data_IF_497448971438
#
_entry.id   IF_497448971438
#
_cell.length_a   1.000
_cell.length_b   1.000
_cell.length_c   1.000
_cell.angle_alpha   90.00
_cell.angle_beta   90.00
_cell.angle_gamma   90.00
#
_symmetry.space_group_name_H-M   'P 1'
#
loop_
_entity.id
_entity.type
_entity.pdbx_description
1 polymer ?
#
# COMPACT_ATOMS: atom_id res chain seq x y z
N UNK A 1 -15.73 4.25 1.08
CA UNK A 1 -15.40 4.96 2.02
C UNK A 1 -14.30 6.22 1.41
N UNK A 2 -14.86 7.44 2.12
CA UNK A 2 -14.34 8.70 1.80
C UNK A 2 -12.39 8.50 1.98
N UNK A 3 -11.53 8.54 0.92
CA UNK A 3 -10.29 8.70 0.76
C UNK A 3 -9.40 9.82 1.81
N UNK A 4 -8.97 9.45 2.87
CA UNK A 4 -7.95 10.82 3.54
C UNK A 4 -7.40 11.42 2.99
N UNK A 5 -6.94 11.44 1.33
CA UNK A 5 -6.71 12.44 0.61
C UNK A 5 -7.96 12.07 -0.73
N UNK A 6 -8.34 13.98 -0.49
CA UNK A 6 -9.47 14.14 -1.09
C UNK A 6 -8.71 14.90 -2.62
N UNK A 7 -9.33 14.09 -3.70
CA UNK A 7 -8.87 14.06 -5.04
C UNK A 7 -9.98 15.16 -5.62
N UNK A 8 -9.03 16.29 -6.58
CA UNK A 8 -10.42 16.79 -7.22
C UNK A 8 -9.75 17.25 -8.79
N UNK A 9 -10.41 16.96 -9.73
CA UNK A 9 -10.17 17.39 -11.00
C UNK A 9 -10.22 18.27 -11.36
N UNK A 10 -9.61 19.37 -11.99
CA UNK A 10 -9.31 20.68 -12.16
C UNK A 10 -10.45 20.81 -13.50
N UNK A 11 -10.60 22.32 -13.77
CA UNK A 11 -10.96 22.58 -15.36
C UNK A 11 -10.60 22.34 -16.68
N UNK A 12 -9.03 22.19 -15.95
CA UNK A 12 -8.00 21.82 -16.93
C UNK A 12 -7.78 20.53 -17.00
N UNK A 13 -8.30 19.43 -16.64
CA UNK A 13 -8.16 18.33 -16.72
C UNK A 13 -7.17 17.60 -15.63
N UNK A 14 -6.43 18.57 -15.17
CA UNK A 14 -5.45 17.68 -13.96
C UNK A 14 -5.96 17.66 -12.70
N UNK A 15 -5.44 16.89 -11.84
CA UNK A 15 -5.72 16.74 -10.55
C UNK A 15 -5.44 17.46 -9.60
N UNK A 16 -5.51 17.80 -8.39
CA UNK A 16 -5.23 18.46 -6.87
C UNK A 16 -5.70 17.59 -6.22
N UNK A 17 -4.67 17.46 -5.03
CA UNK A 17 -4.85 16.57 -3.79
C UNK A 17 -4.46 17.55 -2.57
N UNK A 18 -5.52 17.42 -1.95
CA UNK A 18 -6.03 17.80 -0.48
C UNK A 18 -5.37 16.90 0.29
N UNK A 19 -4.66 16.80 1.22
CA UNK A 19 -3.88 15.84 2.46
C UNK A 19 -4.29 16.19 3.58
N UNK A 20 -5.09 17.17 4.21
CA UNK A 20 -5.36 17.62 5.31
C UNK A 20 -5.63 16.54 6.04
N UNK A 21 -6.67 15.19 5.62
CA UNK A 21 -7.13 14.55 6.38
C UNK A 21 -6.29 13.16 7.00
N UNK A 22 -4.80 13.15 5.93
CA UNK A 22 -3.68 12.47 5.83
C UNK A 22 -3.22 12.72 7.25
N UNK A 23 -2.24 13.60 7.24
CA UNK A 23 -1.59 14.28 7.90
C UNK A 23 -1.89 14.61 9.37
N UNK A 24 -3.13 15.33 9.21
CA UNK A 24 -3.43 15.03 10.63
C UNK A 24 -3.80 13.41 11.60
N UNK A 25 -4.11 12.50 10.47
CA UNK A 25 -4.19 11.43 10.88
C UNK A 25 -2.53 10.37 11.30
N UNK A 26 -2.02 11.05 10.76
CA UNK A 26 -0.30 10.53 10.68
C UNK A 26 0.54 11.20 11.60
N UNK A 27 0.04 12.44 11.88
CA UNK A 27 0.67 13.45 12.98
C UNK A 27 -0.11 13.00 14.63
N UNK A 28 -0.92 12.17 14.34
CA UNK A 28 -2.19 11.96 15.67
C UNK A 28 -1.19 10.60 16.33
N UNK A 29 -0.74 9.43 15.22
CA UNK A 29 -0.54 8.11 15.09
C UNK A 29 1.33 8.62 15.67
N UNK A 30 1.87 9.18 14.63
CA UNK A 30 3.22 9.87 15.72
C UNK A 30 3.16 9.83 16.99
N UNK A 31 2.48 11.45 17.53
CA UNK A 31 2.33 11.73 18.55
C UNK A 31 2.05 10.48 19.90
N UNK A 32 1.32 9.67 19.30
CA UNK A 32 1.30 8.35 20.32
C UNK A 32 2.48 6.96 20.22
N UNK A 33 3.10 7.50 19.42
CA UNK A 33 4.86 6.77 19.25
C UNK A 33 4.67 6.04 17.99
N UNK A 34 3.60 6.04 17.25
CA UNK A 34 3.54 5.27 15.99
C UNK A 34 3.81 5.85 14.74
N UNK A 35 5.22 5.58 14.68
CA UNK A 35 6.29 6.32 13.92
C UNK A 35 7.44 5.90 12.90
N UNK A 36 6.99 3.91 13.18
CA UNK A 36 8.18 3.45 12.02
C UNK A 36 7.95 3.48 10.91
N UNK A 37 6.41 3.60 10.57
CA UNK A 37 6.12 2.86 8.60
C UNK A 37 4.87 3.76 8.74
N UNK A 38 5.02 3.88 8.11
CA UNK A 38 3.26 5.01 7.00
C UNK A 38 3.05 4.12 5.94
N UNK A 39 1.80 3.27 6.12
CA UNK A 39 1.05 2.75 5.45
C UNK A 39 -0.14 3.21 4.58
N UNK A 40 0.66 3.34 3.41
CA UNK A 40 -0.49 4.11 2.57
C UNK A 40 -1.12 3.11 1.54
N UNK A 41 -2.34 2.55 1.97
CA UNK A 41 -3.57 1.71 1.06
C UNK A 41 -4.46 2.30 0.37
N UNK A 42 -4.31 1.57 -0.89
CA UNK A 42 -5.37 1.79 -1.70
C UNK A 42 -5.08 2.40 -3.24
N UNK A 43 -3.76 2.74 -3.49
CA UNK A 43 -3.48 2.89 -5.37
C UNK A 43 -3.90 1.70 -6.11
N UNK A 44 -3.48 0.65 -5.15
CA UNK A 44 -4.60 -1.00 -6.02
C UNK A 44 -5.32 -1.89 -4.54
N UNK A 45 -6.97 -0.93 -4.04
CA UNK A 45 -7.40 -1.37 -3.11
C UNK A 45 -8.55 -1.99 -4.17
N UNK A 46 -9.36 -2.64 -3.20
CA UNK A 46 -10.43 -3.39 -3.80
C UNK A 46 -11.15 -2.91 -4.38
N UNK A 47 -11.84 -1.39 -4.34
CA UNK A 47 -12.48 -0.64 -5.37
C UNK A 47 -11.60 -0.18 -6.81
N UNK A 48 -12.19 -1.01 -7.72
CA UNK A 48 -11.42 -0.32 -9.28
C UNK A 48 -11.55 0.92 -9.26
N UNK A 49 -10.50 1.77 -9.73
CA UNK A 49 -10.60 3.16 -9.99
C UNK A 49 -10.71 4.52 -9.39
N UNK A 50 -10.29 5.30 -9.63
CA UNK A 50 -10.36 6.61 -9.04
C UNK A 50 -11.84 7.69 -8.38
N UNK A 51 -12.31 7.72 -7.10
CA UNK A 51 -13.19 8.84 -7.06
C UNK A 51 -13.04 10.07 -6.47
N UNK A 52 -13.31 11.03 -7.56
CA UNK A 52 -12.83 12.18 -6.94
C UNK A 52 -13.49 13.08 -7.67
N UNK A 53 -13.71 14.53 -7.31
CA UNK A 53 -14.96 16.15 -7.09
C UNK A 53 -14.22 16.55 -8.51
N UNK A 54 -15.24 16.50 -9.56
CA UNK A 54 -14.87 17.04 -10.97
C UNK A 54 -15.69 18.67 -10.71
N UNK A 55 -14.92 19.62 -10.67
CA UNK A 55 -14.87 20.81 -10.32
C UNK A 55 -15.08 21.52 -11.86
N UNK A 56 -15.32 21.10 -13.25
CA UNK A 56 -16.89 21.38 -13.97
C UNK A 56 -18.34 20.88 -13.70
N UNK A 57 -18.42 19.86 -13.15
CA UNK A 57 -20.02 19.70 -12.93
C UNK A 57 -19.85 19.90 -11.37
N UNK A 58 -19.32 20.14 -10.81
CA UNK A 58 -19.60 20.42 -9.49
C UNK A 58 -19.90 18.69 -8.66
N UNK A 59 -19.64 17.84 -9.30
CA UNK A 59 -20.30 16.70 -8.96
C UNK A 59 -18.80 15.10 -8.23
N UNK A 60 -19.13 14.48 -7.54
CA UNK A 60 -18.43 13.10 -7.32
C UNK A 60 -18.08 12.22 -8.59
N UNK A 61 -17.40 11.96 -8.95
CA UNK A 61 -17.17 10.60 -9.88
C UNK A 61 -16.81 9.84 -9.75
N UNK A 62 -16.64 8.61 -10.24
CA UNK A 62 -15.98 7.17 -10.18
C UNK A 62 -15.49 7.16 -11.65
N UNK A 63 -13.63 7.12 -12.06
CA UNK A 63 -13.28 6.77 -12.74
C UNK A 63 -12.87 5.21 -13.31
N UNK A 64 -13.42 4.03 -13.64
CA UNK A 64 -12.98 2.94 -13.23
C UNK A 64 -11.78 2.94 -14.05
N UNK A 65 -10.57 2.33 -13.36
CA UNK A 65 -9.41 1.84 -14.25
C UNK A 65 -8.58 0.72 -13.58
N UNK A 66 -8.02 -0.24 -14.15
CA UNK A 66 -7.47 -1.80 -13.61
C UNK A 66 -5.75 -0.71 -13.63
N UNK A 67 -5.03 -1.31 -12.53
CA UNK A 67 -4.03 -1.41 -12.35
C UNK A 67 -3.23 -2.41 -14.08
N UNK A 68 -2.48 -1.27 -13.94
CA UNK A 68 -1.73 -1.58 -15.39
C UNK A 68 -2.66 -1.21 -16.80
N UNK A 69 -3.60 -0.70 -16.39
CA UNK A 69 -4.21 -0.27 -17.68
C UNK A 69 -3.25 1.36 -18.19
N UNK A 70 -3.04 1.82 -18.86
CA UNK A 70 -2.56 3.27 -19.10
C UNK A 70 -2.96 4.20 -18.60
N UNK A 71 -4.47 4.45 -18.64
CA UNK A 71 -5.30 5.43 -17.54
C UNK A 71 -5.09 5.17 -16.41
N UNK A 72 -4.96 4.11 -15.79
CA UNK A 72 -4.64 3.97 -14.45
C UNK A 72 -3.06 4.12 -14.20
N UNK A 73 -1.88 3.75 -15.30
CA UNK A 73 -0.75 4.23 -15.02
C UNK A 73 -0.52 6.10 -15.03
N UNK A 74 -0.91 6.66 -15.71
CA UNK A 74 -1.59 8.30 -15.99
C UNK A 74 -1.85 8.73 -14.83
N UNK A 75 -2.79 8.97 -14.51
CA UNK A 75 -3.63 8.83 -12.98
C UNK A 75 -2.55 8.98 -11.96
N UNK A 76 -2.31 7.33 -11.81
CA UNK A 76 -1.05 7.16 -10.56
C UNK A 76 0.10 8.26 -11.00
N UNK A 77 0.77 7.91 -11.71
CA UNK A 77 2.05 8.82 -11.66
C UNK A 77 1.78 10.17 -11.20
N UNK A 78 0.25 10.74 -12.26
CA UNK A 78 0.25 11.80 -11.80
C UNK A 78 0.14 12.25 -9.97
N UNK A 79 -0.88 11.48 -9.25
CA UNK A 79 -1.44 11.59 -7.65
C UNK A 79 0.47 11.11 -7.05
N UNK A 80 1.48 10.10 -7.53
CA UNK A 80 2.70 9.82 -6.80
C UNK A 80 3.58 11.01 -7.31
N UNK A 81 3.69 11.85 -8.15
CA UNK A 81 4.48 12.84 -8.05
C UNK A 81 4.32 13.71 -7.20
N UNK A 82 2.62 14.16 -6.66
CA UNK A 82 2.49 15.20 -6.22
C UNK A 82 2.90 14.69 -4.44
N UNK A 83 2.28 13.20 -4.45
CA UNK A 83 2.19 12.54 -2.90
C UNK A 83 4.24 12.63 -2.69
N UNK A 84 4.80 12.29 -3.20
CA UNK A 84 6.00 12.31 -3.47
C UNK A 84 6.67 13.68 -2.90
N UNK A 85 6.05 14.59 -3.14
CA UNK A 85 6.62 15.87 -2.84
C UNK A 85 6.07 16.79 -1.66
N UNK A 86 5.24 16.12 -1.21
CA UNK A 86 4.29 16.39 0.26
C UNK A 86 4.70 15.44 1.42
N UNK A 87 5.31 13.97 0.67
CA UNK A 87 5.76 13.41 1.70
C UNK A 87 7.35 14.27 2.11
N UNK A 88 7.82 14.26 1.11
CA UNK A 88 9.28 15.05 1.53
C UNK A 88 9.36 16.31 2.04
N UNK A 89 8.09 17.09 1.76
CA UNK A 89 8.01 18.62 2.68
C UNK A 89 7.66 18.39 4.04
N UNK A 90 7.01 16.95 4.30
CA UNK A 90 6.63 16.38 5.65
C UNK A 90 8.15 15.67 6.54
N UNK A 91 8.97 15.50 5.78
CA UNK A 91 10.31 14.37 5.99
C UNK A 91 9.39 13.53 6.32
N UNK A 92 8.81 12.82 5.85
CA UNK A 92 8.02 11.46 5.62
C UNK A 92 8.14 10.16 4.31
N UNK A 93 8.93 11.17 3.45
CA UNK A 93 9.50 10.00 2.12
C UNK A 93 10.03 8.53 2.94
N UNK A 94 10.92 8.80 3.54
CA UNK A 94 11.46 7.77 4.16
C UNK A 94 10.90 6.53 4.49
N UNK A 95 10.29 6.77 5.30
CA UNK A 95 9.33 5.65 6.43
C UNK A 95 7.78 5.53 5.84
N UNK A 96 7.66 5.78 4.76
CA UNK A 96 6.43 5.46 3.76
C UNK A 96 6.23 4.72 2.80
N UNK A 97 5.49 3.73 3.04
CA UNK A 97 5.41 2.37 2.29
C UNK A 97 4.00 2.18 1.36
N UNK A 98 3.99 2.07 0.46
CA UNK A 98 2.73 2.01 -0.60
C UNK A 98 2.17 0.48 -0.57
N UNK A 99 0.90 0.64 0.17
CA UNK A 99 0.29 -0.98 0.80
C UNK A 99 -0.45 -1.26 -0.60
N UNK A 100 -0.76 -2.69 -0.69
CA UNK A 100 -1.62 -2.62 -1.59
C UNK A 100 -2.61 -4.06 -0.87
N UNK A 101 -3.34 -4.35 -1.47
CA UNK A 101 -4.19 -5.61 -0.59
C UNK A 101 -4.22 -6.88 -1.56
N UNK A 102 -4.61 -8.08 -1.40
CA UNK A 102 -4.55 -9.05 -2.22
C UNK A 102 -4.24 -8.85 -3.64
N UNK A 103 -3.59 -8.37 -4.51
CA UNK A 103 -3.37 -8.79 -5.74
C UNK A 103 -2.81 -9.66 -6.44
N UNK A 104 -3.18 -9.93 -7.95
CA UNK A 104 -2.41 -10.64 -8.78
C UNK A 104 -1.33 -10.18 -9.07
N UNK A 105 -0.22 -11.45 -9.47
CA UNK A 105 1.17 -10.93 -10.31
C UNK A 105 1.33 -9.84 -11.23
N UNK A 106 0.18 -9.73 -11.86
CA UNK A 106 0.50 -8.65 -12.94
C UNK A 106 -0.07 -7.47 -12.09
N UNK A 107 -0.86 -7.04 -11.56
CA UNK A 107 -1.54 -6.26 -10.93
C UNK A 107 -0.46 -5.63 -9.68
N UNK A 108 0.23 -6.34 -8.98
CA UNK A 108 1.55 -6.38 -8.37
C UNK A 108 2.52 -5.65 -8.96
N UNK A 109 3.00 -6.07 -9.97
CA UNK A 109 4.06 -5.72 -11.12
C UNK A 109 3.34 -4.44 -11.25
N UNK A 110 2.28 -3.99 -11.67
CA UNK A 110 2.19 -2.88 -12.51
C UNK A 110 2.37 -2.02 -11.55
N UNK A 111 1.53 -1.74 -10.15
CA UNK A 111 2.11 -0.93 -9.26
C UNK A 111 3.60 -1.06 -8.75
N UNK A 112 3.89 -1.73 -8.61
CA UNK A 112 6.06 -1.40 -8.48
C UNK A 112 6.54 -0.89 -9.57
N UNK A 113 6.27 -1.22 -11.00
CA UNK A 113 6.34 -0.58 -11.84
C UNK A 113 6.17 1.11 -12.33
N UNK A 114 4.99 1.62 -11.91
CA UNK A 114 4.51 2.68 -11.57
C UNK A 114 5.23 3.76 -10.40
N UNK A 115 5.50 2.63 -9.19
CA UNK A 115 6.17 3.46 -7.81
C UNK A 115 7.48 3.49 -8.51
N UNK A 116 8.40 2.92 -8.95
CA UNK A 116 9.87 2.72 -9.52
C UNK A 116 10.12 4.27 -10.55
N UNK A 117 8.80 4.45 -11.51
CA UNK A 117 9.29 5.34 -12.53
C UNK A 117 8.76 7.02 -11.39
N UNK A 118 8.19 7.27 -10.52
CA UNK A 118 8.35 8.16 -9.90
C UNK A 118 9.80 8.33 -8.79
N UNK A 119 10.18 9.42 -8.78
CA UNK A 119 11.22 9.29 -8.09
C UNK A 119 10.95 10.85 -7.21
N UNK A 120 11.79 10.52 -5.98
CA UNK A 120 12.38 12.36 -5.10
C UNK A 120 12.66 12.75 -5.89
N UNK A 121 13.37 14.20 -4.97
CA UNK A 121 14.78 14.65 -5.17
C UNK A 121 15.91 14.71 -4.80
N UNK A 122 16.08 13.71 -4.10
CA UNK A 122 17.32 12.92 -4.15
C UNK A 122 17.51 11.30 -4.87
N UNK A 123 16.70 11.04 -6.13
CA UNK A 123 16.26 9.79 -7.08
C UNK A 123 15.50 8.46 -6.10
N UNK A 124 15.27 8.40 -5.29
CA UNK A 124 14.86 7.32 -4.83
C UNK A 124 13.20 7.46 -4.86
N UNK A 125 12.87 5.96 -4.57
CA UNK A 125 11.35 5.88 -4.87
C UNK A 125 10.36 5.35 -3.73
N UNK A 126 9.60 5.41 -3.70
CA UNK A 126 8.91 4.69 -2.50
C UNK A 126 9.05 3.53 -2.72
N UNK A 127 8.75 2.97 -1.08
CA UNK A 127 8.47 1.68 -0.89
C UNK A 127 6.79 1.19 -1.08
N UNK A 128 7.11 -0.31 -1.77
CA UNK A 128 5.91 -1.03 -2.13
C UNK A 128 6.20 -1.83 -1.28
N UNK A 129 4.77 -2.80 -0.59
CA UNK A 129 4.29 -3.45 0.22
C UNK A 129 2.71 -3.95 -0.05
N UNK A 130 2.63 -5.37 0.70
CA UNK A 130 1.03 -5.64 0.20
C UNK A 130 1.00 -7.05 1.06
N UNK A 131 -0.20 -7.32 0.65
CA UNK A 131 -1.20 -8.59 1.62
C UNK A 131 -0.42 -9.65 0.39
N UNK A 132 -0.55 -10.71 0.64
CA UNK A 132 -0.17 -12.19 -0.08
C UNK A 132 -0.94 -12.90 0.24
N UNK A 133 -1.82 -14.02 -0.84
CA UNK A 133 -2.59 -14.69 -0.37
C UNK A 133 -2.10 -16.15 -1.47
N UNK A 134 -1.71 -15.91 -2.37
CA UNK A 134 -1.44 -17.02 -3.45
C UNK A 134 0.05 -16.92 -3.49
N UNK A 135 1.36 -18.16 -3.88
CA UNK A 135 3.01 -17.95 -3.88
C UNK A 135 2.84 -17.67 -5.69
N UNK A 136 2.19 -17.04 -6.14
CA UNK A 136 1.69 -16.47 -7.63
C UNK A 136 3.32 -15.55 -7.21
N UNK A 137 2.90 -14.60 -6.52
CA UNK A 137 4.06 -13.82 -6.08
C UNK A 137 5.42 -14.09 -5.81
N UNK A 138 5.64 -15.25 -5.37
CA UNK A 138 7.01 -15.56 -4.83
C UNK A 138 8.42 -14.69 -5.83
N UNK A 139 7.40 -14.71 -7.23
CA UNK A 139 8.90 -14.21 -7.68
C UNK A 139 9.20 -12.59 -7.54
N UNK A 140 8.65 -12.17 -7.30
CA UNK A 140 8.71 -10.88 -7.14
C UNK A 140 8.66 -10.33 -5.44
N UNK A 141 8.77 -11.03 -4.49
CA UNK A 141 9.01 -11.02 -3.20
C UNK A 141 10.16 -9.88 -2.68
N UNK A 142 11.12 -10.09 -3.39
CA UNK A 142 12.17 -9.23 -3.09
C UNK A 142 11.84 -7.82 -3.97
N UNK A 143 11.39 -7.62 -4.49
CA UNK A 143 10.52 -6.17 -5.05
C UNK A 143 9.91 -5.29 -3.82
N UNK A 144 9.24 -6.55 -3.34
CA UNK A 144 8.44 -5.77 -2.42
C UNK A 144 9.46 -5.44 -0.93
N UNK A 145 8.95 -4.16 -0.14
CA UNK A 145 9.54 -4.23 1.02
C UNK A 145 8.97 -4.56 2.02
N UNK A 146 7.89 -4.95 2.58
CA UNK A 146 6.94 -4.88 3.35
C UNK A 146 5.89 -6.34 2.90
N UNK A 147 6.12 -7.88 3.00
CA UNK A 147 4.99 -8.76 2.50
C UNK A 147 4.58 -8.93 3.88
N UNK A 148 2.89 -9.08 3.43
CA UNK A 148 2.58 -9.62 4.50
C UNK A 148 1.41 -11.05 3.79
N UNK A 149 2.05 -12.20 4.68
CA UNK A 149 1.21 -13.45 4.01
C UNK A 149 0.18 -14.34 4.53
N UNK A 150 -0.77 -14.53 4.21
CA UNK A 150 -1.62 -15.50 4.58
C UNK A 150 -1.22 -16.74 5.21
N UNK A 151 -2.06 -16.97 6.06
CA UNK A 151 -1.28 -18.12 6.94
C UNK A 151 -1.28 -19.22 5.84
N UNK A 152 -2.55 -19.47 5.27
CA UNK A 152 -2.91 -20.59 4.55
C UNK A 152 -2.03 -20.49 3.07
N UNK A 153 -0.81 -19.83 2.87
CA UNK A 153 -0.38 -19.48 1.73
C UNK A 153 1.02 -19.62 1.94
N UNK A 154 1.71 -19.69 3.36
CA UNK A 154 3.33 -19.77 3.82
C UNK A 154 3.63 -20.74 2.99
N UNK A 155 4.84 -20.30 2.67
CA UNK A 155 5.76 -21.50 1.77
C UNK A 155 6.30 -22.10 2.59
N UNK A 156 6.50 -23.36 2.35
CA UNK A 156 7.55 -24.99 3.55
C UNK A 156 8.60 -23.88 4.13
N UNK A 157 9.20 -22.95 3.52
CA UNK A 157 10.36 -22.75 3.83
C UNK A 157 10.35 -20.76 4.44
N UNK A 158 9.29 -20.93 5.12
CA UNK A 158 8.71 -19.35 5.56
C UNK A 158 10.40 -19.02 6.05
N UNK A 159 10.49 -19.74 7.08
CA UNK A 159 11.79 -18.84 8.14
C UNK A 159 12.75 -18.82 7.70
N UNK A 160 12.92 -19.57 6.40
CA UNK A 160 14.69 -19.06 5.53
C UNK A 160 13.85 -17.92 4.64
N UNK A 161 12.71 -18.07 4.34
CA UNK A 161 12.64 -16.52 3.58
C UNK A 161 12.46 -15.41 4.01
N UNK A 162 11.62 -15.44 5.77
CA UNK A 162 12.13 -14.39 6.55
C UNK A 162 13.70 -13.79 6.72
N UNK A 163 14.48 -14.65 7.26
CA UNK A 163 15.73 -14.48 7.39
C UNK A 163 16.31 -13.97 6.28
N UNK A 164 15.95 -14.19 5.05
CA UNK A 164 17.34 -13.80 4.10
C UNK A 164 16.75 -12.52 3.23
N UNK A 165 15.09 -12.38 3.38
CA UNK A 165 14.40 -10.69 3.36
C UNK A 165 14.89 -10.01 4.40
N UNK A 166 14.89 -10.31 5.77
CA UNK A 166 15.46 -9.21 7.11
C UNK A 166 17.14 -9.37 6.41
N UNK A 167 17.93 -10.03 6.03
CA UNK A 167 19.01 -9.32 5.36
C UNK A 167 19.49 -8.30 4.25
N UNK A 168 18.49 -8.75 3.87
CA UNK A 168 18.05 -7.45 2.87
C UNK A 168 17.44 -6.27 3.25
N UNK A 169 16.94 -6.24 4.57
CA UNK A 169 16.36 -4.99 5.18
C UNK A 169 14.82 -5.25 4.59
N UNK A 170 14.44 -6.45 4.33
CA UNK A 170 13.10 -6.37 3.63
C UNK A 170 12.28 -7.04 4.84
N UNK A 171 10.81 -6.60 5.10
CA UNK A 171 9.66 -6.61 6.08
C UNK A 171 9.10 -8.14 5.52
N UNK A 172 9.09 -8.90 6.43
CA UNK A 172 8.32 -10.39 6.33
C UNK A 172 7.06 -10.15 7.63
N UNK A 173 6.19 -10.10 7.34
CA UNK A 173 4.82 -11.06 8.97
C UNK A 173 3.73 -11.86 7.92
N UNK A 174 3.30 -12.46 9.13
CA UNK A 174 1.96 -13.39 8.98
C UNK A 174 0.84 -12.34 9.14
N UNK A 175 -0.35 -12.34 8.32
CA UNK A 175 -1.62 -12.26 8.68
C UNK A 175 -2.30 -13.52 8.85
N UNK A 176 -3.55 -13.44 9.72
CA UNK A 176 -4.95 -14.20 9.49
C UNK A 176 -5.82 -13.65 9.74
N UNK A 177 -6.84 -13.51 8.57
CA UNK A 177 -8.78 -13.31 8.67
C UNK A 177 -9.56 -14.52 8.68
N UNK A 178 -10.72 -14.03 8.78
CA UNK A 178 -11.46 -15.32 8.33
C UNK A 178 -11.53 -16.32 9.88
N UNK A 179 -11.99 -17.41 8.61
CA UNK A 179 -11.70 -18.54 9.62
C UNK A 179 -10.51 -19.28 9.42
N UNK A 180 -9.42 -18.42 9.58
CA UNK A 180 -7.82 -18.97 9.89
C UNK A 180 -7.18 -19.72 11.35
N UNK A 181 -6.22 -20.19 11.34
CA UNK A 181 -6.39 -20.85 12.61
C UNK A 181 -6.26 -19.70 13.60
N UNK A 182 -5.29 -18.57 13.58
CA UNK A 182 -5.16 -17.32 14.51
C UNK A 182 -6.31 -16.43 14.59
N UNK A 183 -7.63 -16.52 13.45
CA UNK A 183 -8.23 -15.80 14.02
C UNK A 183 -9.46 -17.09 15.16
N UNK A 184 -9.21 -17.95 16.06
CA UNK A 184 -9.91 -18.41 16.33
C UNK A 184 -10.36 -17.70 18.00
N UNK A 185 -11.95 -17.57 18.27
CA UNK A 185 -12.29 -16.07 19.31
C UNK A 185 -12.48 -17.22 20.59
N UNK A 186 -12.23 -18.34 20.56
CA UNK A 186 -12.36 -19.06 21.43
C UNK A 186 -11.59 -19.47 23.12
N UNK A 187 -10.23 -18.83 22.47
CA UNK A 187 -9.10 -19.06 23.68
C UNK A 187 -8.15 -18.46 23.58
N UNK A 188 -8.16 -17.28 24.32
CA UNK A 188 -6.78 -16.11 24.41
C UNK A 188 -5.51 -16.89 24.39
N UNK A 189 -5.54 -18.53 24.97
CA UNK A 189 -4.31 -19.27 25.28
C UNK A 189 -4.25 -19.62 24.14
N UNK A 190 -5.03 -20.58 23.28
CA UNK A 190 -4.79 -21.31 22.00
C UNK A 190 -4.54 -20.17 20.41
N UNK A 191 -5.08 -19.14 20.76
CA UNK A 191 -4.54 -17.99 19.81
C UNK A 191 -2.84 -17.34 20.21
N UNK A 192 -2.33 -17.28 21.88
CA UNK A 192 -1.14 -16.92 21.89
C UNK A 192 -0.09 -17.97 21.20
N UNK A 193 -0.96 -19.75 21.45
CA UNK A 193 0.19 -20.79 21.08
C UNK A 193 -0.08 -20.81 19.40
N UNK A 194 -0.94 -20.09 18.56
CA UNK A 194 -0.76 -20.57 17.15
C UNK A 194 -0.20 -19.12 16.70
N UNK A 195 0.54 -18.07 17.44
CA UNK A 195 1.25 -17.09 17.11
C UNK A 195 2.91 -17.36 17.76
N UNK A 196 2.72 -18.40 18.57
CA UNK A 196 4.14 -18.88 18.75
C UNK A 196 5.46 -20.04 18.43
N UNK A 197 4.61 -20.69 17.64
CA UNK A 197 4.70 -21.92 16.85
C UNK A 197 4.92 -21.76 15.20
#
# INVERSE_FOLDING_TARGET
FPSMVKWTRKKDGKFSFDYTDMDYWVELNMKHGINRQINLHSIAGFAWGFVYKDEASGTVKHEGSVPGEPRWEQISREFLTDLIAHLEEKGWFDITCLQMDERTLSQTSALIKVAKSVKNSEGKTLKVGGAVNSTELAPIFDELHDISIWENSLPDNIKELAEQRREKGLRTTIYSCGAGKMATPCNPGEAAYAVYD
#
